data_IF_994103756171
#
_entry.id   IF_994103756171
#
_cell.length_a   1.000
_cell.length_b   1.000
_cell.length_c   1.000
_cell.angle_alpha   90.00
_cell.angle_beta   90.00
_cell.angle_gamma   90.00
#
_symmetry.space_group_name_H-M   'P 1'
#
loop_
_entity.id
_entity.type
_entity.pdbx_description
1 polymer ?
#
# COMPACT_ATOMS: atom_id res chain seq x y z
N UNK A 1 7.25 -19.52 27.74
CA UNK A 1 7.76 -18.30 28.98
C UNK A 1 7.07 -16.90 27.78
N UNK A 2 6.39 -16.51 28.32
CA UNK A 2 5.97 -14.87 27.40
C UNK A 2 6.09 -14.15 28.03
N UNK A 3 7.56 -13.14 27.56
CA UNK A 3 7.64 -12.25 28.02
C UNK A 3 6.73 -11.33 27.65
N UNK A 4 6.44 -10.20 28.98
CA UNK A 4 5.80 -9.18 28.99
C UNK A 4 5.71 -8.07 28.22
N UNK A 5 5.09 -6.82 27.55
CA UNK A 5 5.04 -5.95 26.55
C UNK A 5 6.79 -5.26 26.91
N UNK A 6 6.31 -5.00 28.59
CA UNK A 6 7.18 -3.72 28.68
C UNK A 6 8.71 -4.57 28.99
N UNK A 7 8.93 -5.84 28.80
CA UNK A 7 10.11 -6.33 28.81
C UNK A 7 10.94 -5.89 26.98
N UNK A 8 9.90 -6.20 26.23
CA UNK A 8 10.32 -6.48 24.78
C UNK A 8 10.39 -4.56 24.42
N UNK A 9 9.72 -3.69 25.03
CA UNK A 9 10.09 -2.34 24.91
C UNK A 9 11.68 -1.71 25.27
N UNK A 10 11.67 -2.57 26.86
CA UNK A 10 12.97 -2.18 27.13
C UNK A 10 14.27 -2.66 26.24
N UNK A 11 14.32 -4.04 25.96
CA UNK A 11 15.38 -4.68 25.07
C UNK A 11 15.32 -4.24 23.74
N UNK A 12 13.98 -3.65 23.30
CA UNK A 12 14.44 -2.90 21.43
C UNK A 12 14.93 -1.70 22.21
N UNK A 13 14.21 -0.90 23.04
CA UNK A 13 15.45 0.09 23.44
C UNK A 13 16.62 0.19 23.83
N UNK A 14 17.24 -0.62 24.46
CA UNK A 14 18.59 -0.62 25.23
C UNK A 14 19.07 -1.12 23.61
N UNK A 15 18.94 -1.59 22.88
CA UNK A 15 19.63 -1.52 21.51
C UNK A 15 19.48 -0.94 20.71
N UNK A 16 18.65 0.15 20.97
CA UNK A 16 18.43 1.73 20.06
C UNK A 16 17.65 1.32 18.45
N UNK A 17 16.72 0.65 18.89
CA UNK A 17 15.68 0.12 18.02
C UNK A 17 14.40 0.94 17.93
N UNK A 18 14.09 1.81 17.24
CA UNK A 18 12.91 2.19 16.75
C UNK A 18 11.98 1.54 15.68
N UNK A 19 10.67 1.75 15.96
CA UNK A 19 9.95 1.41 15.16
C UNK A 19 9.31 2.36 13.95
N UNK A 20 9.65 1.79 12.87
CA UNK A 20 9.49 2.31 11.64
C UNK A 20 8.21 1.85 10.72
N UNK A 21 7.22 2.14 9.86
CA UNK A 21 5.83 1.94 9.54
C UNK A 21 6.41 1.73 8.15
N UNK A 22 5.79 0.65 7.94
CA UNK A 22 6.15 -0.06 6.24
C UNK A 22 5.40 0.91 5.45
N UNK A 23 6.34 1.33 3.96
CA UNK A 23 5.81 1.96 3.21
C UNK A 23 5.42 0.70 1.91
N UNK A 24 3.90 0.55 1.92
CA UNK A 24 3.13 -0.29 0.80
C UNK A 24 3.52 0.19 -0.48
N UNK A 25 4.15 -0.44 -1.52
CA UNK A 25 4.18 -0.47 -2.73
C UNK A 25 3.29 -0.80 -3.62
N UNK A 26 2.40 -1.23 -4.41
CA UNK A 26 1.66 -1.60 -5.56
C UNK A 26 3.09 -2.41 -6.29
N UNK A 27 3.09 -3.65 -6.26
CA UNK A 27 3.53 -4.38 -7.35
C UNK A 27 3.48 -4.10 -8.88
N UNK A 28 3.98 -3.08 -9.13
CA UNK A 28 3.63 -2.62 -10.75
C UNK A 28 4.97 -3.39 -11.57
N UNK A 29 4.20 -4.20 -12.69
CA UNK A 29 4.64 -5.16 -13.63
C UNK A 29 5.65 -3.79 -14.56
N UNK A 30 6.52 -3.83 -15.32
CA UNK A 30 7.37 -2.87 -16.31
C UNK A 30 6.71 -2.07 -16.90
N UNK A 31 5.59 -2.84 -17.82
CA UNK A 31 4.46 -2.50 -18.56
C UNK A 31 4.01 -2.04 -18.32
N UNK A 32 3.37 -1.73 -16.91
CA UNK A 32 2.16 -1.47 -16.16
C UNK A 32 2.49 0.52 -15.59
N UNK A 33 3.98 0.49 -16.17
CA UNK A 33 4.83 2.47 -15.99
C UNK A 33 4.04 3.12 -17.35
N UNK A 34 4.13 2.53 -18.52
CA UNK A 34 4.20 2.98 -19.51
C UNK A 34 2.56 3.19 -19.84
N UNK A 35 1.84 2.29 -19.37
CA UNK A 35 0.48 2.01 -19.67
C UNK A 35 -0.18 3.19 -18.70
N UNK A 36 0.19 3.61 -17.69
CA UNK A 36 -0.45 4.64 -16.38
C UNK A 36 0.38 5.91 -17.46
N UNK A 37 1.09 5.80 -17.25
CA UNK A 37 1.48 7.34 -18.57
C UNK A 37 1.19 7.66 -19.52
N UNK A 38 0.72 7.00 -20.55
CA UNK A 38 -0.16 7.16 -21.66
C UNK A 38 -1.71 7.19 -21.24
N UNK A 39 -2.15 6.44 -20.05
CA UNK A 39 -3.65 6.76 -19.78
C UNK A 39 -3.42 8.55 -19.13
N UNK A 40 -2.37 8.56 -18.44
CA UNK A 40 -2.71 9.63 -17.92
C UNK A 40 -2.53 11.19 -18.93
N UNK A 41 -1.56 11.32 -19.66
CA UNK A 41 -1.38 12.06 -20.91
C UNK A 41 -2.85 11.39 -21.75
N UNK A 42 -3.68 11.00 -22.01
CA UNK A 42 -4.94 10.77 -22.72
C UNK A 42 -6.09 11.60 -21.66
N UNK A 43 -5.99 11.38 -20.52
CA UNK A 43 -7.02 12.03 -19.75
C UNK A 43 -6.58 13.23 -19.11
N UNK A 44 -5.69 13.68 -19.41
CA UNK A 44 -5.21 15.79 -19.28
C UNK A 44 -5.46 16.23 -20.80
N UNK A 45 -5.45 15.29 -22.18
CA UNK A 45 -5.84 15.45 -23.29
C UNK A 45 -7.67 15.93 -23.54
N UNK A 46 -8.16 15.12 -22.71
CA UNK A 46 -9.52 14.84 -22.82
C UNK A 46 -10.13 16.33 -21.88
N UNK A 47 -9.46 16.65 -20.67
CA UNK A 47 -9.91 17.46 -19.64
C UNK A 47 -9.62 19.03 -20.54
N UNK A 48 -8.46 18.64 -21.12
CA UNK A 48 -7.71 20.02 -21.83
C UNK A 48 -9.17 20.52 -22.90
N UNK A 49 -9.62 19.27 -23.67
CA UNK A 49 -10.85 19.56 -25.10
C UNK A 49 -12.20 19.91 -24.19
N UNK A 50 -12.38 19.25 -23.47
CA UNK A 50 -13.80 19.88 -22.48
C UNK A 50 -13.17 19.77 -20.90
N UNK A 51 -13.21 20.92 -20.20
CA UNK A 51 -13.23 21.72 -18.98
C UNK A 51 -13.63 20.61 -17.75
N UNK A 52 -14.86 20.12 -18.54
CA UNK A 52 -15.87 19.06 -17.64
C UNK A 52 -15.64 17.81 -17.49
N UNK A 53 -14.93 17.06 -18.65
CA UNK A 53 -14.70 15.73 -18.68
C UNK A 53 -14.29 14.90 -17.40
N UNK A 54 -13.45 14.96 -16.93
CA UNK A 54 -13.20 14.16 -15.55
C UNK A 54 -14.26 14.48 -14.41
N UNK A 55 -14.86 15.78 -14.42
CA UNK A 55 -16.10 15.36 -13.50
C UNK A 55 -17.17 14.72 -14.05
N UNK A 56 -17.55 14.80 -15.01
CA UNK A 56 -18.60 13.66 -15.67
C UNK A 56 -18.72 12.21 -15.62
N UNK A 57 -17.11 12.11 -15.52
CA UNK A 57 -16.59 10.00 -14.95
C UNK A 57 -17.38 9.96 -13.62
N UNK A 58 -18.28 8.43 -13.80
CA UNK A 58 -18.80 8.19 -12.61
C UNK A 58 -17.30 6.71 -12.24
N UNK A 59 -16.89 6.98 -11.56
CA UNK A 59 -15.75 6.09 -10.75
C UNK A 59 -16.78 4.75 -10.09
N UNK A 60 -16.63 3.83 -10.43
CA UNK A 60 -16.76 2.40 -10.06
C UNK A 60 -15.53 1.49 -9.88
N UNK A 61 -16.19 0.63 -8.64
CA UNK A 61 -14.74 -0.34 -8.13
C UNK A 61 -15.49 -1.29 -7.48
N UNK A 62 -14.78 -2.75 -7.38
CA UNK A 62 -15.72 -3.66 -6.45
C UNK A 62 -14.05 -3.73 -5.43
N UNK A 63 -14.83 -3.44 -4.34
CA UNK A 63 -13.87 -4.06 -2.89
C UNK A 63 -14.10 -5.72 -2.41
N UNK A 64 -13.08 -5.80 -2.48
CA UNK A 64 -12.92 -7.31 -2.15
C UNK A 64 -12.46 -7.82 -1.30
N UNK A 65 -13.62 -8.60 0.24
CA UNK A 65 -13.02 -8.65 1.64
C UNK A 65 -12.92 -10.00 1.73
N UNK A 66 -11.75 -9.77 1.99
CA UNK A 66 -11.31 -11.40 2.32
C UNK A 66 -11.61 -11.99 3.62
N UNK A 67 -12.22 -12.96 4.14
CA UNK A 67 -11.69 -13.51 6.07
C UNK A 67 -10.76 -13.31 6.48
N UNK A 68 -9.37 -13.76 5.59
CA UNK A 68 -8.07 -14.49 6.44
C UNK A 68 -6.92 -13.47 6.05
N UNK A 69 -7.17 -12.54 5.63
CA UNK A 69 -6.39 -11.66 5.47
C UNK A 69 -6.59 -9.99 5.52
N UNK A 70 -7.21 -9.98 7.18
CA UNK A 70 -7.11 -8.61 7.49
C UNK A 70 -5.73 -8.21 8.49
N UNK A 71 -4.21 -8.21 7.49
CA UNK A 71 -3.18 -7.82 7.92
C UNK A 71 -3.74 -6.21 8.28
N UNK A 72 -3.54 -6.06 9.50
CA UNK A 72 -3.58 -4.63 10.23
C UNK A 72 -1.96 -3.93 9.61
N UNK A 73 -2.60 -3.14 8.38
CA UNK A 73 -0.96 -3.09 7.80
C UNK A 73 -0.46 -1.13 8.83
N UNK A 74 -1.33 -1.01 9.42
CA UNK A 74 -1.36 0.16 10.50
C UNK A 74 -0.43 -0.93 12.15
N UNK A 75 -0.54 -1.77 12.35
CA UNK A 75 0.18 -2.17 13.60
C UNK A 75 1.23 -3.32 12.80
N UNK A 76 1.76 -2.94 11.69
CA UNK A 76 3.16 -3.44 10.99
C UNK A 76 4.39 -2.73 11.25
N UNK A 77 5.07 -2.79 12.09
CA UNK A 77 6.27 -1.83 12.30
C UNK A 77 7.72 -2.77 12.17
N UNK A 78 8.33 -2.04 11.53
CA UNK A 78 10.02 -2.72 11.50
C UNK A 78 10.89 -1.77 12.62
N UNK A 79 11.30 -2.72 13.43
CA UNK A 79 12.55 -2.18 14.18
C UNK A 79 13.45 -2.29 13.94
N UNK A 80 14.59 -0.69 13.98
CA UNK A 80 15.77 -0.39 13.01
C UNK A 80 16.22 0.34 13.91
N UNK A 81 18.01 0.46 14.09
CA UNK A 81 18.54 1.70 14.73
C UNK A 81 18.31 2.61 13.92
N UNK A 82 18.30 2.60 12.44
CA UNK A 82 18.24 3.83 11.38
C UNK A 82 17.46 3.71 10.81
N UNK A 83 16.09 4.24 10.21
CA UNK A 83 15.07 4.44 8.99
C UNK A 83 15.53 4.04 7.58
N UNK A 84 15.33 2.72 7.69
CA UNK A 84 15.51 1.99 5.95
C UNK A 84 14.60 1.89 5.16
N UNK A 85 14.00 3.28 5.34
CA UNK A 85 12.86 3.34 4.43
C UNK A 85 12.14 2.43 3.83
N UNK A 86 11.91 0.72 4.57
CA UNK A 86 11.92 -0.50 4.01
C UNK A 86 10.17 -0.46 3.01
N UNK A 87 10.26 -0.36 2.32
CA UNK A 87 9.11 -0.98 1.38
C UNK A 87 8.80 -2.29 1.52
N UNK A 88 7.53 -2.51 1.42
CA UNK A 88 7.00 -3.91 0.98
C UNK A 88 5.95 -3.72 0.38
N UNK A 89 6.34 -4.45 -0.93
CA UNK A 89 5.68 -4.35 -1.87
C UNK A 89 4.66 -5.44 -1.84
N UNK A 90 3.34 -5.42 -2.17
CA UNK A 90 2.30 -5.88 -1.76
C UNK A 90 2.48 -7.11 -3.04
N UNK A 91 2.13 -8.48 -2.48
CA UNK A 91 2.78 -9.43 -3.91
C UNK A 91 1.38 -9.99 -4.62
N UNK A 92 0.29 -9.72 -4.21
CA UNK A 92 -0.90 -10.27 -5.06
C UNK A 92 -1.88 -8.73 -5.46
N UNK A 93 -1.79 -8.81 -6.97
CA UNK A 93 -2.81 -8.10 -7.93
C UNK A 93 -4.11 -9.25 -7.97
N UNK A 94 -3.75 -10.44 -7.60
CA UNK A 94 -4.77 -11.48 -8.04
C UNK A 94 -5.25 -12.08 -6.73
N UNK A 95 -6.16 -11.68 -6.10
CA UNK A 95 -6.97 -12.77 -5.45
C UNK A 95 -8.39 -12.67 -5.89
N UNK A 96 -8.71 -13.69 -5.75
CA UNK A 96 -10.27 -13.93 -6.40
C UNK A 96 -11.27 -13.67 -5.53
N UNK A 97 -12.59 -12.65 -5.98
CA UNK A 97 -12.90 -12.08 -5.18
C UNK A 97 -14.53 -13.04 -5.58
N UNK A 98 -14.70 -13.12 -4.55
CA UNK A 98 -16.44 -13.86 -4.89
C UNK A 98 -17.06 -12.66 -4.37
N UNK A 99 -18.36 -12.52 -5.74
CA UNK A 99 -19.04 -11.54 -5.69
C UNK A 99 -20.55 -11.92 -5.30
N UNK A 100 -20.75 -11.60 -4.34
CA UNK A 100 -22.21 -11.83 -3.03
C UNK A 100 -23.25 -11.07 -3.71
#
# INVERSE_FOLDING_TARGET
MTSTKSTVHRLLRSDRLYPFRYTTMQGLKTDDCQKRVGFCEWLLQQQNTDNGFIAYILWTDEACCTRDEVFIHHNSHMWSQVNSQTIRVQKHQKRRCLNV
#
